data_IF_200389501211
#
_entry.id   IF_200389501211
#
_cell.length_a   1.000
_cell.length_b   1.000
_cell.length_c   1.000
_cell.angle_alpha   90.00
_cell.angle_beta   90.00
_cell.angle_gamma   90.00
#
_symmetry.space_group_name_H-M   'P 1'
#
loop_
_entity.id
_entity.type
_entity.pdbx_description
1 polymer ?
#
# COMPACT_ATOMS: atom_id res chain seq x y z
N UNK A 1 -26.59 -7.60 15.25
CA UNK A 1 -24.78 -7.79 15.31
C UNK A 1 -24.56 -6.20 14.64
N UNK A 2 -23.26 -6.09 15.15
CA UNK A 2 -23.21 -4.31 14.30
C UNK A 2 -22.48 -5.00 13.31
N UNK A 3 -22.47 -4.11 12.26
CA UNK A 3 -22.32 -4.47 10.80
C UNK A 3 -20.41 -5.31 10.91
N UNK A 4 -20.80 -5.85 10.09
CA UNK A 4 -18.95 -6.37 9.44
C UNK A 4 -18.64 -5.57 9.13
N UNK A 5 -16.75 -5.60 10.02
CA UNK A 5 -16.40 -4.68 9.67
C UNK A 5 -16.04 -4.13 8.27
N UNK A 6 -15.63 -3.49 7.28
CA UNK A 6 -15.31 -3.02 6.07
C UNK A 6 -14.45 -4.09 5.42
N UNK A 7 -13.22 -4.40 6.19
CA UNK A 7 -12.29 -5.44 5.69
C UNK A 7 -12.92 -6.58 5.79
N UNK A 8 -13.63 -7.28 6.48
CA UNK A 8 -14.26 -8.73 6.75
C UNK A 8 -14.79 -8.29 4.70
N UNK A 9 -16.08 -7.76 4.96
CA UNK A 9 -16.56 -7.55 4.07
C UNK A 9 -15.92 -7.43 2.51
N UNK A 10 -15.01 -6.78 2.40
CA UNK A 10 -13.87 -6.94 1.20
C UNK A 10 -13.39 -7.89 1.28
N UNK A 11 -12.78 -8.77 2.13
CA UNK A 11 -12.30 -10.05 2.31
C UNK A 11 -13.49 -11.10 1.74
N UNK A 12 -14.42 -11.09 2.02
CA UNK A 12 -14.95 -11.98 1.68
C UNK A 12 -15.70 -11.45 0.38
N UNK A 13 -16.07 -10.62 -0.19
CA UNK A 13 -16.37 -10.70 -1.74
C UNK A 13 -15.19 -10.87 -2.32
N UNK A 14 -14.01 -10.67 -2.22
CA UNK A 14 -12.51 -11.24 -2.86
C UNK A 14 -12.88 -12.41 -2.44
N UNK A 15 -12.73 -13.14 -1.72
CA UNK A 15 -12.86 -14.78 -1.48
C UNK A 15 -14.01 -14.99 -2.69
N UNK A 16 -15.41 -14.91 -2.17
CA UNK A 16 -16.59 -15.32 -3.24
C UNK A 16 -16.22 -14.91 -4.46
N UNK A 17 -15.56 -14.28 -5.29
CA UNK A 17 -14.94 -13.90 -6.67
C UNK A 17 -13.81 -14.91 -7.12
N UNK A 18 -13.30 -15.11 -6.35
CA UNK A 18 -11.81 -16.19 -6.27
C UNK A 18 -12.36 -17.59 -6.25
N UNK A 19 -13.57 -18.06 -6.31
CA UNK A 19 -14.16 -19.54 -5.48
C UNK A 19 -13.47 -19.77 -4.37
N UNK A 20 -12.60 -18.96 -3.66
CA UNK A 20 -11.92 -19.64 -2.12
C UNK A 20 -12.44 -19.49 -1.12
N UNK A 21 -12.29 -21.06 -0.82
CA UNK A 21 -12.84 -21.19 0.38
C UNK A 21 -11.92 -20.90 1.58
N UNK A 22 -12.51 -20.52 2.83
CA UNK A 22 -12.03 -19.72 3.78
C UNK A 22 -11.12 -20.59 4.51
N UNK A 23 -11.36 -21.91 4.49
CA UNK A 23 -10.40 -22.89 4.68
C UNK A 23 -9.21 -22.72 3.86
N UNK A 24 -9.15 -22.36 2.76
CA UNK A 24 -7.79 -22.52 2.07
C UNK A 24 -6.57 -21.84 2.38
N UNK A 25 -5.36 -23.11 2.37
CA UNK A 25 -4.41 -22.45 3.14
C UNK A 25 -3.25 -21.62 2.41
N UNK A 26 -2.63 -20.95 3.32
CA UNK A 26 -1.61 -19.65 2.92
C UNK A 26 -0.61 -20.59 2.57
N UNK A 27 -0.01 -19.68 2.13
CA UNK A 27 1.15 -20.35 1.16
C UNK A 27 1.96 -21.42 2.11
N UNK A 28 2.86 -21.99 1.74
CA UNK A 28 3.86 -22.46 2.89
C UNK A 28 4.71 -21.24 3.19
N UNK A 29 5.13 -21.52 4.84
CA UNK A 29 6.17 -20.92 5.14
C UNK A 29 7.18 -21.01 4.24
N UNK A 30 8.09 -19.39 4.13
CA UNK A 30 9.21 -19.09 3.17
C UNK A 30 10.24 -19.69 3.86
N UNK A 31 11.11 -20.48 3.19
CA UNK A 31 12.03 -21.45 3.46
C UNK A 31 13.55 -20.38 3.56
N UNK A 32 12.83 -19.63 2.08
CA UNK A 32 14.07 -18.74 1.79
C UNK A 32 14.84 -18.15 2.95
N UNK A 33 16.19 -17.25 2.37
CA UNK A 33 16.59 -16.30 3.33
C UNK A 33 16.37 -15.00 2.63
N UNK A 34 16.01 -14.04 3.58
CA UNK A 34 15.68 -12.66 3.00
C UNK A 34 16.78 -12.17 2.84
N UNK A 35 17.04 -11.45 1.32
CA UNK A 35 18.12 -10.92 1.33
C UNK A 35 18.19 -9.44 1.19
N UNK A 36 18.80 -8.65 1.72
CA UNK A 36 18.51 -6.75 2.08
C UNK A 36 19.30 -6.68 0.57
N UNK A 37 20.24 -6.77 -0.04
CA UNK A 37 20.68 -6.55 -1.22
C UNK A 37 19.51 -6.98 -2.19
N UNK A 38 19.16 -7.67 -2.72
CA UNK A 38 18.13 -8.76 -3.46
C UNK A 38 16.58 -7.26 -3.18
N UNK A 39 16.91 -6.97 -2.26
CA UNK A 39 15.27 -6.55 -1.74
C UNK A 39 15.26 -4.44 -1.88
N UNK A 40 16.87 -4.50 -1.72
CA UNK A 40 17.55 -3.05 -2.11
C UNK A 40 17.24 -2.97 -3.62
N UNK A 41 17.22 -3.86 -4.51
CA UNK A 41 17.47 -3.92 -6.02
C UNK A 41 16.26 -4.13 -6.35
N UNK A 42 15.21 -4.06 -5.82
CA UNK A 42 13.33 -3.78 -6.10
C UNK A 42 13.41 -2.47 -5.94
N UNK A 43 12.48 -2.31 -7.40
CA UNK A 43 12.74 -0.65 -8.43
C UNK A 43 11.57 -0.03 -7.25
N UNK A 44 10.67 -0.55 -6.40
CA UNK A 44 9.56 0.70 -5.66
C UNK A 44 10.79 0.53 -4.65
N UNK A 45 11.07 -0.47 -3.62
CA UNK A 45 12.13 -0.22 -2.51
C UNK A 45 13.16 0.88 -2.82
N UNK A 46 14.14 0.79 -3.87
CA UNK A 46 15.06 1.37 -4.71
C UNK A 46 14.48 3.11 -4.38
N UNK A 47 13.35 3.11 -5.15
CA UNK A 47 13.04 4.44 -5.37
C UNK A 47 12.55 5.22 -3.93
N UNK A 48 11.97 4.65 -3.12
CA UNK A 48 11.41 5.20 -1.45
C UNK A 48 12.83 5.36 -0.90
N UNK A 49 13.73 4.65 -0.92
CA UNK A 49 15.22 4.66 -0.45
C UNK A 49 16.03 5.55 -0.81
N UNK A 50 15.81 6.07 -2.14
CA UNK A 50 16.86 7.36 -3.05
C UNK A 50 16.10 8.29 -2.28
N UNK A 51 15.08 8.84 -1.75
CA UNK A 51 14.37 10.07 -0.96
C UNK A 51 13.92 9.88 0.44
N UNK A 52 14.69 9.10 0.70
CA UNK A 52 14.49 8.87 2.87
C UNK A 52 13.61 10.32 3.21
N UNK A 53 12.72 9.96 4.29
CA UNK A 53 12.39 11.08 4.68
C UNK A 53 11.46 12.36 3.72
N UNK A 54 11.48 11.81 2.22
CA UNK A 54 10.60 12.80 1.51
C UNK A 54 9.68 11.98 0.29
N UNK A 55 9.84 10.84 0.33
CA UNK A 55 9.59 9.83 -0.93
C UNK A 55 7.96 10.08 -0.75
N UNK A 56 7.36 10.09 -1.80
CA UNK A 56 5.67 9.90 -1.63
C UNK A 56 5.23 8.92 -3.17
N UNK A 57 4.38 8.29 -2.36
CA UNK A 57 4.00 7.09 -3.15
C UNK A 57 2.47 7.73 -3.07
N UNK A 58 1.88 8.39 -4.98
CA UNK A 58 1.35 8.74 -4.96
C UNK A 58 -0.31 7.67 -5.19
N UNK A 59 -0.92 8.02 -4.65
CA UNK A 59 -2.06 6.55 -4.99
C UNK A 59 -3.62 7.08 -6.28
N UNK A 60 -3.80 6.45 -6.94
CA UNK A 60 -4.63 6.27 -8.24
C UNK A 60 -5.73 5.12 -7.57
N UNK A 61 -6.84 5.57 -7.34
CA UNK A 61 -8.07 5.03 -7.23
C UNK A 61 -9.57 5.29 -7.45
N UNK A 62 -9.91 4.16 -8.28
CA UNK A 62 -11.29 4.72 -8.71
C UNK A 62 -12.35 4.79 -8.09
N UNK A 63 -12.15 4.66 -6.79
CA UNK A 63 -13.76 5.00 -5.63
C UNK A 63 -13.47 4.37 -4.34
N UNK A 64 -14.00 4.44 -3.95
CA UNK A 64 -13.69 3.76 -2.16
C UNK A 64 -15.20 3.61 -1.48
N UNK A 65 -15.51 2.76 -0.68
CA UNK A 65 -16.91 2.70 0.04
C UNK A 65 -17.10 4.24 0.34
N UNK A 66 -16.42 4.83 1.04
CA UNK A 66 -16.73 6.06 1.55
C UNK A 66 -17.40 7.22 0.45
N UNK A 67 -16.50 7.28 -1.02
CA UNK A 67 -16.42 8.12 -1.99
C UNK A 67 -17.85 7.73 -3.13
N UNK A 68 -17.71 6.37 -3.34
CA UNK A 68 -18.80 5.60 -4.07
C UNK A 68 -17.54 5.60 -5.23
N UNK A 69 -17.83 5.78 -6.54
CA UNK A 69 -17.25 5.34 -7.76
C UNK A 69 -16.74 6.74 -8.37
N UNK A 70 -15.85 6.76 -8.91
CA UNK A 70 -15.21 7.97 -9.09
C UNK A 70 -14.83 7.89 -10.99
N UNK A 71 -15.31 7.34 -11.12
CA UNK A 71 -15.07 6.89 -12.87
C UNK A 71 -15.97 8.36 -13.88
N UNK A 72 -15.24 8.39 -14.45
CA UNK A 72 -15.22 9.48 -15.47
C UNK A 72 -14.83 11.37 -15.09
N UNK A 73 -14.85 11.26 -13.62
CA UNK A 73 -14.40 12.27 -13.37
C UNK A 73 -12.65 12.56 -13.24
N UNK A 74 -11.65 11.69 -13.32
CA UNK A 74 -10.29 11.73 -14.44
C UNK A 74 -10.44 11.22 -14.88
N UNK A 75 -9.08 11.19 -15.68
CA UNK A 75 -8.50 10.49 -16.82
C UNK A 75 -7.12 9.96 -15.33
N UNK A 76 -7.57 8.38 -15.47
CA UNK A 76 -6.49 7.58 -14.30
C UNK A 76 -5.20 7.64 -14.66
N UNK A 77 -5.23 7.71 -16.34
CA UNK A 77 -3.57 7.23 -16.50
C UNK A 77 -2.64 8.94 -16.76
N UNK A 78 -3.96 9.84 -16.86
CA UNK A 78 -3.18 11.68 -17.20
C UNK A 78 -3.00 11.97 -15.59
N UNK A 79 -3.80 11.45 -14.48
CA UNK A 79 -3.46 11.62 -13.05
C UNK A 79 -1.64 11.21 -13.21
N UNK A 80 -1.79 9.78 -13.20
CA UNK A 80 -0.11 8.66 -12.81
C UNK A 80 0.72 10.02 -13.51
N UNK A 81 0.69 10.63 -14.62
CA UNK A 81 1.64 10.91 -15.35
C UNK A 81 1.82 12.29 -14.88
N UNK A 82 0.73 12.90 -14.53
CA UNK A 82 1.04 13.67 -13.76
C UNK A 82 1.83 13.87 -12.39
N UNK A 83 1.19 12.78 -11.20
CA UNK A 83 2.03 12.71 -10.57
C UNK A 83 3.55 12.51 -10.61
N UNK A 84 4.33 11.90 -11.60
CA UNK A 84 5.88 11.59 -11.85
C UNK A 84 5.88 12.95 -12.50
N UNK A 85 5.33 13.69 -13.02
CA UNK A 85 5.97 15.52 -13.86
C UNK A 85 6.28 15.73 -11.87
N UNK A 86 5.42 15.92 -11.26
CA UNK A 86 4.84 16.61 -10.14
C UNK A 86 6.31 15.90 -9.08
N UNK A 87 7.16 14.45 -9.30
CA UNK A 87 8.14 13.95 -8.58
C UNK A 87 7.38 13.27 -7.78
N UNK A 88 6.71 12.52 -7.69
CA UNK A 88 6.28 11.48 -6.74
C UNK A 88 7.32 10.52 -6.85
N UNK A 89 7.94 9.58 -5.90
CA UNK A 89 8.50 8.77 -6.23
C UNK A 89 8.45 7.33 -6.50
N UNK A 90 7.16 6.76 -6.12
CA UNK A 90 6.65 5.92 -7.04
C UNK A 90 4.73 5.83 -6.82
N UNK A 91 4.20 4.93 -7.66
CA UNK A 91 2.76 5.02 -8.23
C UNK A 91 2.44 3.68 -6.79
N UNK A 92 1.03 4.18 -6.19
CA UNK A 92 0.08 3.43 -5.61
C UNK A 92 -1.01 2.97 -6.79
N UNK A 93 -1.54 1.96 -7.09
CA UNK A 93 -2.84 1.91 -7.76
C UNK A 93 -3.74 0.77 -7.15
N UNK A 94 -4.83 0.86 -6.78
CA UNK A 94 -5.75 -0.16 -5.83
C UNK A 94 -6.55 -0.68 -6.86
N UNK A 95 -6.11 -2.22 -7.14
CA UNK A 95 -6.75 -2.82 -7.92
C UNK A 95 -8.23 -3.69 -7.50
N UNK A 96 -8.91 -3.47 -6.33
CA UNK A 96 -9.81 -4.37 -5.44
C UNK A 96 -11.22 -3.81 -6.45
N UNK A 97 -11.77 -4.70 -7.25
CA UNK A 97 -13.19 -4.28 -8.30
C UNK A 97 -14.10 -3.75 -7.43
N UNK A 98 -14.44 -4.45 -6.38
CA UNK A 98 -15.72 -4.27 -5.34
C UNK A 98 -16.35 -3.17 -4.72
N UNK A 99 -14.82 -2.66 -4.42
CA UNK A 99 -15.12 -1.67 -3.06
C UNK A 99 -15.12 -0.12 -3.51
N UNK A 100 -13.59 -0.74 -4.62
CA UNK A 100 -12.48 0.42 -5.43
C UNK A 100 -12.54 0.84 -6.16
N UNK A 101 -13.42 -0.39 -7.62
CA UNK A 101 -13.61 0.05 -8.71
C UNK A 101 -12.26 -0.23 -9.62
N UNK A 102 -11.21 -1.11 -8.64
CA UNK A 102 -9.70 -0.62 -9.51
C UNK A 102 -9.93 -2.34 -10.63
N UNK A 103 -8.44 -2.02 -11.02
CA UNK A 103 -8.26 -3.33 -11.43
C UNK A 103 -6.46 -3.51 -11.97
N UNK A 104 -6.24 -5.14 -12.42
CA UNK A 104 -4.97 -4.94 -12.68
C UNK A 104 -4.46 -3.93 -14.14
N UNK A 105 -5.61 -4.51 -14.57
CA UNK A 105 -5.08 -3.46 -16.55
C UNK A 105 -5.05 -1.94 -15.70
N UNK A 106 -6.11 -1.33 -14.66
CA UNK A 106 -5.84 -0.17 -14.57
C UNK A 106 -4.55 0.39 -13.96
N UNK A 107 -3.79 -0.76 -13.46
CA UNK A 107 -2.17 -0.61 -12.98
C UNK A 107 -1.50 -0.58 -14.00
N UNK A 108 -1.11 -1.42 -14.82
CA UNK A 108 -0.68 -1.31 -16.06
C UNK A 108 -0.30 -0.31 -16.74
N UNK A 109 -1.75 0.25 -17.52
CA UNK A 109 -1.88 1.38 -18.14
C UNK A 109 -1.76 2.95 -17.60
N UNK A 110 -1.89 2.83 -15.72
CA UNK A 110 -1.17 3.71 -15.49
C UNK A 110 0.66 3.65 -15.03
N UNK A 111 0.70 2.83 -14.79
CA UNK A 111 2.51 2.60 -14.61
C UNK A 111 3.07 2.81 -15.89
N UNK A 112 2.50 2.06 -16.76
CA UNK A 112 2.67 2.83 -18.52
C UNK A 112 2.84 4.26 -19.02
N UNK A 113 1.76 4.97 -18.19
CA UNK A 113 1.92 6.73 -18.69
C UNK A 113 2.75 7.42 -17.84
N UNK A 114 3.21 6.71 -16.63
CA UNK A 114 3.70 7.29 -15.69
C UNK A 114 5.71 7.03 -15.58
N UNK A 115 6.22 5.43 -15.83
CA UNK A 115 7.08 5.14 -15.70
C UNK A 115 7.65 4.97 -14.31
N UNK A 116 6.89 5.18 -13.43
CA UNK A 116 7.13 5.10 -11.71
C UNK A 116 6.95 3.69 -11.55
N UNK A 117 7.80 3.00 -10.28
CA UNK A 117 8.07 1.86 -9.69
C UNK A 117 6.19 2.00 -9.61
N UNK A 118 5.57 0.69 -9.42
CA UNK A 118 3.92 0.81 -8.70
C UNK A 118 3.55 -0.30 -7.74
N UNK A 119 3.23 -0.16 -6.56
CA UNK A 119 2.52 -0.96 -6.27
C UNK A 119 1.41 -1.75 -6.11
N UNK A 120 0.78 -3.15 -6.21
CA UNK A 120 -0.45 -3.60 -6.19
C UNK A 120 -1.30 -3.21 -5.01
N UNK A 121 -2.04 -2.18 -4.62
CA UNK A 121 -2.92 -2.31 -3.27
C UNK A 121 -3.93 -3.12 -3.53
N UNK A 122 -4.07 -4.36 -2.86
CA UNK A 122 -4.95 -5.25 -3.25
C UNK A 122 -5.20 -5.35 -1.77
N UNK A 123 -6.22 -6.61 -1.24
CA UNK A 123 -6.11 -7.51 -0.20
C UNK A 123 -6.50 -8.71 -0.76
N UNK A 124 -5.09 -9.01 -0.71
CA UNK A 124 -4.79 -10.83 -1.16
C UNK A 124 -5.39 -11.67 -0.17
N UNK A 125 -5.75 -12.59 -1.37
CA UNK A 125 -6.16 -14.20 -0.13
C UNK A 125 -6.19 -15.15 -1.10
N UNK A 126 -5.61 -15.08 -2.16
CA UNK A 126 -4.87 -15.77 -3.17
C UNK A 126 -3.80 -15.82 -3.82
N UNK A 127 -2.87 -16.51 -4.17
CA UNK A 127 -1.55 -16.54 -4.94
C UNK A 127 -2.05 -15.79 -6.34
N UNK A 128 -2.87 -15.76 -6.68
CA UNK A 128 -3.46 -15.93 -8.43
C UNK A 128 -3.48 -13.62 -8.35
N UNK A 129 -3.50 -13.71 -6.71
CA UNK A 129 -3.50 -12.45 -7.10
C UNK A 129 -2.36 -11.62 -7.17
N UNK A 130 -1.17 -12.48 -6.53
CA UNK A 130 0.04 -12.07 -6.73
C UNK A 130 0.75 -12.74 -8.48
N UNK A 131 -0.05 -13.31 -8.81
CA UNK A 131 0.52 -13.69 -10.28
C UNK A 131 -0.27 -12.72 -11.28
N UNK A 132 -1.45 -12.15 -10.89
CA UNK A 132 -2.01 -11.26 -11.65
C UNK A 132 -1.12 -9.86 -11.82
N UNK A 133 -0.89 -9.75 -10.29
CA UNK A 133 0.14 -8.34 -9.90
C UNK A 133 1.17 -7.81 -10.81
N UNK A 134 2.07 -9.80 -10.57
CA UNK A 134 3.69 -9.37 -11.27
C UNK A 134 3.32 -9.48 -13.46
N UNK A 135 2.27 -10.05 -13.49
CA UNK A 135 2.01 -10.04 -14.77
C UNK A 135 1.35 -8.19 -15.22
N UNK A 136 1.24 -7.84 -14.51
CA UNK A 136 0.61 -6.58 -14.70
C UNK A 136 1.70 -5.82 -14.43
N UNK A 137 2.59 -6.13 -14.23
CA UNK A 137 4.14 -5.24 -13.90
C UNK A 137 4.14 -4.27 -12.86
N UNK A 138 3.31 -4.80 -11.42
CA UNK A 138 3.50 -4.33 -10.37
C UNK A 138 5.17 -4.56 -10.05
N UNK A 139 5.45 -3.73 -9.10
CA UNK A 139 7.39 -3.90 -8.44
C UNK A 139 6.96 -4.60 -6.85
N UNK A 140 5.93 -3.93 -6.28
CA UNK A 140 5.19 -4.13 -4.96
C UNK A 140 3.69 -4.57 -4.35
N UNK A 141 3.37 -5.03 -3.94
CA UNK A 141 1.90 -5.52 -3.07
C UNK A 141 2.09 -5.40 -1.66
N UNK A 142 0.43 -4.76 -1.47
CA UNK A 142 0.07 -4.50 -0.25
C UNK A 142 0.00 -5.91 -0.06
N UNK A 143 0.46 -6.47 1.66
CA UNK A 143 -0.28 -7.03 2.77
C UNK A 143 -0.86 -6.38 3.89
N UNK A 144 -2.02 -6.91 4.45
CA UNK A 144 -2.65 -5.85 5.55
C UNK A 144 -2.40 -7.11 6.44
N UNK A 145 -1.85 -7.14 7.68
CA UNK A 145 -1.39 -7.63 8.46
C UNK A 145 -2.45 -8.38 9.30
N UNK A 146 -3.63 -7.71 9.61
CA UNK A 146 -4.99 -7.79 10.43
C UNK A 146 -5.22 -9.35 9.49
N UNK A 147 -5.23 -9.18 8.43
CA UNK A 147 -5.57 -10.17 7.75
C UNK A 147 -5.16 -11.84 8.11
N UNK A 148 -3.90 -11.75 8.60
CA UNK A 148 -2.84 -13.34 9.17
C UNK A 148 -2.76 -13.34 9.82
N UNK A 149 -1.95 -14.46 10.27
CA UNK A 149 -1.17 -15.04 11.50
C UNK A 149 0.30 -14.19 10.85
N UNK A 150 1.09 -14.36 12.17
CA UNK A 150 2.32 -14.38 11.42
C UNK A 150 3.30 -15.58 10.67
N UNK A 151 3.06 -16.87 10.78
CA UNK A 151 3.15 -17.28 10.17
C UNK A 151 2.71 -17.22 8.41
N UNK A 152 1.29 -17.33 8.63
CA UNK A 152 0.74 -16.77 6.74
C UNK A 152 1.20 -15.55 6.61
N UNK A 153 1.21 -14.43 7.19
CA UNK A 153 2.14 -13.04 6.67
C UNK A 153 3.27 -13.56 6.10
N UNK A 154 4.05 -13.96 7.21
CA UNK A 154 5.90 -15.14 6.42
C UNK A 154 5.77 -15.46 4.76
N UNK A 155 4.95 -16.54 5.10
CA UNK A 155 4.26 -17.27 3.53
C UNK A 155 3.88 -16.38 2.38
N UNK A 156 3.01 -15.70 2.42
CA UNK A 156 2.21 -14.76 1.54
C UNK A 156 3.56 -13.27 1.31
N UNK A 157 4.21 -13.40 2.25
CA UNK A 157 5.67 -12.05 1.53
C UNK A 157 6.45 -12.93 1.23
N UNK A 158 6.83 -14.23 1.44
CA UNK A 158 7.78 -15.09 0.65
C UNK A 158 7.08 -15.06 -0.83
N UNK A 159 5.91 -15.71 -0.73
CA UNK A 159 5.13 -16.10 -2.11
C UNK A 159 5.36 -14.54 -2.98
N UNK A 160 5.28 -13.59 -2.64
CA UNK A 160 5.44 -11.87 -3.13
C UNK A 160 6.54 -11.64 -3.55
N UNK A 161 7.76 -12.47 -2.52
CA UNK A 161 9.41 -11.80 -3.30
C UNK A 161 9.73 -13.36 -4.55
N UNK A 162 9.06 -14.34 -4.82
CA UNK A 162 9.62 -15.44 -5.76
C UNK A 162 9.07 -14.46 -6.93
N UNK A 163 7.56 -13.38 -6.71
CA UNK A 163 7.00 -13.29 -8.15
C UNK A 163 7.86 -11.70 -8.43
N UNK A 164 8.99 -11.50 -7.67
CA UNK A 164 9.79 -10.10 -7.58
C UNK A 164 8.79 -9.02 -7.35
N UNK A 165 7.81 -9.16 -6.61
CA UNK A 165 7.11 -7.92 -5.76
C UNK A 165 7.43 -8.04 -4.86
N UNK A 166 8.09 -6.54 -4.04
CA UNK A 166 8.53 -6.33 -2.83
C UNK A 166 7.26 -5.85 -1.65
N UNK A 167 7.16 -6.86 -0.64
CA UNK A 167 5.92 -6.77 0.20
C UNK A 167 6.05 -5.04 0.74
N UNK A 168 4.75 -4.16 0.84
CA UNK A 168 4.63 -3.24 1.77
C UNK A 168 3.36 -4.23 3.22
N UNK A 169 4.08 -3.77 3.99
CA UNK A 169 2.83 -4.96 5.45
C UNK A 169 2.15 -3.69 5.53
N UNK A 170 1.08 -3.74 5.84
CA UNK A 170 0.38 -2.55 6.25
C UNK A 170 -0.01 -2.77 7.48
N UNK A 171 0.11 -2.00 8.59
CA UNK A 171 -0.51 -2.33 9.89
C UNK A 171 -1.07 -1.00 10.73
N UNK A 172 -2.61 -1.54 11.16
CA UNK A 172 -3.20 -0.43 11.93
C UNK A 172 -2.88 -0.68 13.42
N UNK A 173 -2.38 -1.50 14.04
CA UNK A 173 -2.24 -1.73 15.87
C UNK A 173 -0.98 -1.85 16.29
N UNK A 174 -0.45 -2.39 17.52
CA UNK A 174 0.37 -2.96 18.08
C UNK A 174 0.74 -4.14 17.83
N UNK A 175 -1.00 -4.31 18.34
CA UNK A 175 -0.56 -6.48 18.02
C UNK A 175 -0.48 -6.47 16.40
N UNK A 176 -0.74 -6.02 15.58
CA UNK A 176 0.11 -5.81 14.06
C UNK A 176 1.70 -6.53 13.80
N UNK A 177 1.82 -5.13 14.87
CA UNK A 177 3.56 -4.98 14.66
C UNK A 177 4.18 -6.26 15.44
N UNK A 178 3.16 -7.19 16.05
CA UNK A 178 4.01 -8.55 16.81
C UNK A 178 3.98 -9.59 16.13
N UNK A 179 3.38 -9.74 14.77
CA UNK A 179 3.29 -10.51 13.74
C UNK A 179 4.56 -10.23 12.87
N UNK A 180 5.00 -8.92 13.01
CA UNK A 180 6.38 -8.98 12.47
C UNK A 180 7.93 -9.64 12.89
N UNK A 181 7.50 -9.96 13.95
CA UNK A 181 8.73 -10.21 14.83
C UNK A 181 9.41 -11.41 14.35
N UNK A 182 10.69 -11.74 14.10
CA UNK A 182 11.53 -12.48 13.66
C UNK A 182 11.36 -12.87 12.07
N UNK A 183 11.28 -11.96 11.64
CA UNK A 183 11.01 -11.80 9.78
C UNK A 183 11.89 -9.94 9.81
N UNK A 184 11.92 -10.42 8.70
CA UNK A 184 13.20 -8.89 7.88
C UNK A 184 11.74 -8.67 7.16
N UNK A 185 11.42 -7.22 7.18
CA UNK A 185 10.35 -6.89 6.08
C UNK A 185 11.48 -5.60 5.25
N UNK A 186 10.98 -5.51 3.89
CA UNK A 186 11.35 -4.41 3.09
C UNK A 186 10.80 -3.04 3.37
N UNK A 187 9.58 -2.74 3.47
CA UNK A 187 8.72 -1.74 3.94
C UNK A 187 7.61 -1.97 4.82
N UNK A 188 7.08 -1.03 6.10
CA UNK A 188 6.33 -1.44 7.08
C UNK A 188 5.22 -0.13 6.93
N UNK A 189 4.29 -0.45 6.79
CA UNK A 189 3.17 0.65 6.22
C UNK A 189 2.47 0.82 7.48
N UNK A 190 2.21 2.12 8.61
CA UNK A 190 1.01 2.05 9.58
C UNK A 190 0.06 3.27 9.13
N UNK A 191 -1.03 2.74 9.04
CA UNK A 191 -2.42 2.84 8.18
C UNK A 191 -2.93 4.21 9.20
N UNK A 192 -3.12 5.39 9.19
CA UNK A 192 -3.78 6.17 10.19
C UNK A 192 -5.30 6.46 9.99
N UNK A 193 -5.98 5.74 9.05
CA UNK A 193 -7.30 5.41 9.40
C UNK A 193 -8.06 3.93 10.12
N UNK A 194 -8.72 3.95 10.83
CA UNK A 194 -9.26 3.29 11.33
C UNK A 194 -10.37 2.89 10.40
N UNK A 195 -10.53 1.44 9.90
CA UNK A 195 -10.98 0.93 8.88
C UNK A 195 -12.20 0.41 9.61
N UNK A 196 -13.12 0.32 10.31
CA UNK A 196 -14.04 0.55 11.04
C UNK A 196 -14.61 1.52 11.45
N UNK A 197 -14.29 3.33 11.66
CA UNK A 197 -15.02 3.90 12.08
C UNK A 197 -14.59 4.83 10.96
N UNK A 198 -13.93 4.70 9.89
CA UNK A 198 -13.28 5.82 9.23
C UNK A 198 -12.42 7.04 9.82
N UNK A 199 -12.45 7.11 11.10
CA UNK A 199 -11.54 8.44 11.47
C UNK A 199 -10.06 8.08 11.06
N UNK A 200 -9.28 9.38 11.05
CA UNK A 200 -7.94 9.35 10.75
C UNK A 200 -7.32 10.29 12.20
N UNK A 201 -6.15 9.82 12.09
CA UNK A 201 -5.59 10.11 13.39
C UNK A 201 -3.85 9.84 13.19
N UNK A 202 -3.26 11.06 12.66
CA UNK A 202 -2.18 10.87 12.83
C UNK A 202 -0.83 10.59 14.01
N UNK A 203 -1.39 10.83 15.05
CA UNK A 203 -0.50 10.55 16.57
C UNK A 203 -0.73 8.97 16.52
N UNK A 204 -1.53 8.58 15.63
CA UNK A 204 -1.36 7.04 15.45
C UNK A 204 -0.08 6.06 15.35
N UNK A 205 0.44 6.96 13.98
CA UNK A 205 1.43 6.30 13.21
C UNK A 205 2.92 7.04 14.46
N UNK A 206 2.79 8.09 14.70
CA UNK A 206 3.67 8.93 15.44
C UNK A 206 3.51 7.61 16.53
N UNK A 207 3.15 7.32 17.72
CA UNK A 207 2.98 6.53 18.08
C UNK A 207 3.72 5.08 17.78
N UNK A 208 3.87 4.55 17.22
CA UNK A 208 3.84 3.19 16.57
C UNK A 208 5.09 3.29 15.60
N UNK A 209 5.53 4.34 15.55
CA UNK A 209 6.53 4.25 14.67
C UNK A 209 8.07 3.81 15.48
N UNK A 210 8.15 3.67 16.96
CA UNK A 210 9.13 3.92 17.44
C UNK A 210 9.22 1.75 17.59
N UNK A 211 8.52 1.44 17.56
CA UNK A 211 8.08 -0.39 17.49
C UNK A 211 8.23 -0.69 16.06
N UNK A 212 8.27 0.22 14.71
CA UNK A 212 8.38 -0.29 13.86
C UNK A 212 9.98 -1.44 13.63
N UNK A 213 9.96 -2.86 12.72
CA UNK A 213 11.28 -3.12 12.61
C UNK A 213 12.07 -2.68 12.24
N UNK A 214 13.60 -2.80 12.60
CA UNK A 214 14.49 -1.86 12.43
C UNK A 214 14.90 -2.41 11.15
N UNK A 215 15.62 -1.22 10.12
CA UNK A 215 15.65 -1.65 8.82
C UNK A 215 14.90 -1.38 7.82
N UNK A 216 13.76 -1.94 7.96
CA UNK A 216 12.36 -1.95 7.08
C UNK A 216 12.36 -0.29 7.01
N UNK A 217 11.37 0.23 5.56
CA UNK A 217 11.40 1.63 5.00
C UNK A 217 9.90 1.94 5.71
N UNK A 218 10.32 2.61 6.28
CA UNK A 218 8.90 3.30 7.56
C UNK A 218 7.90 4.01 6.69
N UNK A 219 6.69 3.46 6.15
CA UNK A 219 5.64 4.30 5.51
C UNK A 219 4.25 4.52 6.32
N UNK A 220 3.94 5.85 5.69
CA UNK A 220 3.00 6.59 6.74
C UNK A 220 1.18 6.40 5.48
N UNK A 221 0.55 6.52 5.94
CA UNK A 221 -0.75 6.08 5.09
C UNK A 221 -1.64 6.81 5.73
N UNK A 222 -2.31 6.96 4.27
CA UNK A 222 -3.65 8.11 5.31
C UNK A 222 -4.00 9.42 6.11
N UNK A 223 -4.87 10.18 5.67
CA UNK A 223 -4.55 11.46 7.11
C UNK A 223 -3.77 12.64 6.15
N UNK A 224 -3.11 12.12 5.06
CA UNK A 224 -2.12 13.77 4.68
C UNK A 224 -2.60 14.91 3.99
N UNK A 225 -2.31 16.08 4.60
CA UNK A 225 -3.65 16.69 3.86
C UNK A 225 -2.96 18.06 3.70
N UNK A 226 -1.57 18.15 4.52
CA UNK A 226 -0.91 19.64 4.65
C UNK A 226 0.77 19.18 5.05
N UNK A 227 1.47 20.54 4.93
CA UNK A 227 2.69 20.52 5.06
C UNK A 227 2.84 19.96 6.83
N UNK A 228 2.10 20.73 7.74
CA UNK A 228 2.54 20.50 9.19
C UNK A 228 1.97 18.55 9.03
N UNK A 229 1.23 18.33 8.44
CA UNK A 229 1.24 17.05 8.44
C UNK A 229 2.31 15.77 8.35
N UNK A 230 2.83 16.16 7.22
CA UNK A 230 4.30 16.06 6.90
C UNK A 230 5.62 15.92 7.50
N UNK A 231 5.43 17.16 8.11
CA UNK A 231 6.68 17.66 9.10
C UNK A 231 6.97 16.71 10.20
N UNK A 232 5.09 16.92 11.06
CA UNK A 232 4.89 15.75 12.04
C UNK A 232 5.64 14.22 12.06
N UNK A 233 5.37 14.07 10.69
CA UNK A 233 5.72 12.48 10.43
C UNK A 233 7.25 12.25 10.14
N UNK A 234 7.54 13.29 9.40
CA UNK A 234 9.00 13.20 9.24
C UNK A 234 10.07 13.57 10.54
N UNK A 235 9.34 14.46 11.58
CA UNK A 235 9.66 14.34 12.84
C UNK A 235 10.00 13.02 13.57
N UNK A 236 9.06 12.26 13.40
CA UNK A 236 8.72 11.14 13.54
C UNK A 236 9.89 10.22 13.36
N UNK A 237 10.27 10.49 11.70
CA UNK A 237 11.36 9.37 11.64
C UNK A 237 10.28 8.33 10.46
N UNK A 238 9.25 8.59 9.64
CA UNK A 238 8.96 8.08 8.47
C UNK A 238 9.89 8.29 7.31
N UNK A 239 9.74 7.31 6.61
CA UNK A 239 10.93 7.40 5.46
C UNK A 239 9.91 7.36 4.09
N UNK A 240 8.72 7.65 3.91
CA UNK A 240 7.63 7.39 3.34
C UNK A 240 6.12 8.04 3.22
N UNK A 241 5.58 8.26 2.43
CA UNK A 241 4.50 9.16 2.47
C UNK A 241 3.43 8.41 1.51
N UNK A 242 2.45 7.30 1.88
CA UNK A 242 1.40 7.28 0.82
C UNK A 242 -0.22 7.83 0.84
N UNK A 243 -0.38 9.03 -0.10
CA UNK A 243 -0.98 9.92 -0.22
C UNK A 243 -2.19 9.61 -1.33
N UNK A 244 -3.36 9.76 -1.07
CA UNK A 244 -4.84 9.58 -2.03
C UNK A 244 -5.31 10.69 -1.89
N UNK A 245 -6.17 10.90 -1.33
CA UNK A 245 -7.55 11.26 -1.16
C UNK A 245 -7.21 12.79 -1.31
N UNK A 246 -6.22 13.57 -0.81
CA UNK A 246 -5.86 14.90 -0.85
C UNK A 246 -5.17 14.69 -2.28
N UNK A 247 -4.75 14.50 -2.68
CA UNK A 247 -4.02 14.20 -4.06
C UNK A 247 -5.39 13.81 -5.68
N UNK A 248 -6.35 13.55 -4.87
CA UNK A 248 -7.73 13.06 -5.74
C UNK A 248 -8.34 14.23 -5.78
N UNK A 249 -8.36 14.82 -4.76
CA UNK A 249 -9.69 15.65 -4.64
C UNK A 249 -9.26 17.42 -5.04
N UNK A 250 -7.79 17.04 -5.11
CA UNK A 250 -7.09 18.76 -5.51
C UNK A 250 -7.32 18.99 -7.10
N UNK A 251 -7.66 19.79 -7.85
CA UNK A 251 -7.66 20.16 -9.52
C UNK A 251 -6.30 20.23 -10.21
N UNK A 252 -5.38 20.34 -9.73
CA UNK A 252 -3.52 20.15 -9.36
C UNK A 252 -3.03 19.46 -8.41
N UNK A 253 -2.77 18.28 -9.04
CA UNK A 253 -1.90 17.10 -8.07
C UNK A 253 -0.56 17.82 -8.37
N UNK A 254 0.24 18.95 -8.91
CA UNK A 254 1.61 19.27 -9.38
C UNK A 254 1.77 20.57 -7.95
N UNK A 255 0.69 21.13 -8.03
CA UNK A 255 0.30 22.09 -6.80
C UNK A 255 0.51 21.93 -5.35
N UNK A 256 -0.60 20.32 -5.56
CA UNK A 256 -0.68 19.80 -4.22
C UNK A 256 0.51 19.43 -3.39
N UNK A 257 1.34 18.20 -4.43
CA UNK A 257 2.49 17.86 -4.39
C UNK A 257 3.32 18.72 -3.76
N UNK A 258 3.86 19.97 -4.65
CA UNK A 258 4.92 21.06 -4.09
C UNK A 258 4.06 21.48 -2.48
N UNK A 259 3.01 21.92 -2.17
CA UNK A 259 2.74 22.47 -0.78
C UNK A 259 2.93 21.63 0.09
N UNK A 260 2.70 19.92 -0.40
CA UNK A 260 3.25 19.27 0.86
C UNK A 260 4.55 18.91 1.11
N UNK A 261 5.72 18.86 -0.22
CA UNK A 261 7.02 18.41 -0.05
C UNK A 261 7.85 19.18 -0.63
N UNK A 262 7.54 20.33 -1.20
CA UNK A 262 8.22 21.64 -1.93
C UNK A 262 9.09 22.21 -1.21
#
# INVERSE_FOLDING_TARGET
MPPADILQRIVAASRQRLGVSPARQAPPPFTGSFSATASAANPFVAALGARRGGAVIAEVKMGSPRLGSLAGRFDPEKQAAAYAAAGAAALSVVVEPDFFFGSYELLAACKAACGLPAIAKEFVVDLRQLDWAAEAGADAILLVAALYSAAELAGWAGAARERGLAPLVETHAASDLELLSGNEWEMVGVNNRDLRTFEVDLGHSIALRPKLPPGALAVAESGISSRADVERLQAAGFDAYLVGESLLLCGNPAAKLGELFG
#
